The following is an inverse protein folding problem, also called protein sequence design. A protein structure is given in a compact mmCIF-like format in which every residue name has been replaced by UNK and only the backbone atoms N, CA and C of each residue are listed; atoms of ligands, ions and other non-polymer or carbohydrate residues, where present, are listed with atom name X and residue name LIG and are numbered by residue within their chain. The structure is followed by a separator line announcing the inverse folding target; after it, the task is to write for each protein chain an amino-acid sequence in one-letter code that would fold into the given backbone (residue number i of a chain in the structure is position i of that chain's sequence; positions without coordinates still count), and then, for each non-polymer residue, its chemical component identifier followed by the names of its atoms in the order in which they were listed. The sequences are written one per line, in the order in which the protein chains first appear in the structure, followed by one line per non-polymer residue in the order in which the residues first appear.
data_IF_898985542775
#
_entry.id   IF_898985542775
#
_cell.length_a   1.000
_cell.length_b   1.000
_cell.length_c   1.000
_cell.angle_alpha   90.00
_cell.angle_beta   90.00
_cell.angle_gamma   90.00
#
_symmetry.space_group_name_H-M   'P 1'
#
loop_
_entity.id
_entity.type
_entity.pdbx_description
1 polymer ?
#
# COMPACT_ATOMS: atom_id res chain seq x y z
N UNK A 1 5.56 -86.41 -22.57
CA UNK A 1 6.33 -85.51 -23.48
C UNK A 1 6.51 -83.92 -22.69
N UNK A 2 7.67 -83.61 -23.56
CA UNK A 2 8.54 -82.25 -22.84
C UNK A 2 7.73 -81.08 -22.39
N UNK A 3 8.63 -80.93 -21.52
CA UNK A 3 8.94 -79.17 -20.95
C UNK A 3 9.23 -78.44 -22.49
N UNK A 4 9.04 -77.20 -22.52
CA UNK A 4 10.36 -76.27 -22.54
C UNK A 4 10.66 -75.12 -21.35
N UNK A 5 11.54 -75.32 -20.85
CA UNK A 5 12.44 -74.37 -19.87
C UNK A 5 13.30 -73.23 -20.55
N UNK A 6 13.25 -72.28 -19.44
CA UNK A 6 13.88 -70.98 -19.90
C UNK A 6 13.90 -70.58 -18.53
N UNK A 7 14.60 -70.50 -17.78
CA UNK A 7 16.03 -70.21 -17.07
C UNK A 7 16.21 -68.78 -16.19
N UNK A 8 16.53 -68.97 -15.25
CA UNK A 8 17.20 -68.24 -14.34
C UNK A 8 17.32 -66.94 -14.01
N UNK A 9 17.09 -66.13 -13.33
CA UNK A 9 17.77 -64.89 -12.75
C UNK A 9 17.55 -65.12 -11.04
N UNK A 10 18.51 -65.00 -9.71
CA UNK A 10 18.60 -64.74 -8.61
C UNK A 10 19.01 -63.11 -8.19
N UNK A 11 18.57 -63.24 -6.86
CA UNK A 11 18.75 -62.07 -5.88
C UNK A 11 18.08 -60.79 -6.46
N UNK A 12 17.65 -60.21 -5.55
CA UNK A 12 18.16 -60.03 -4.18
C UNK A 12 18.27 -58.45 -3.76
N UNK A 13 16.84 -57.98 -3.10
CA UNK A 13 16.62 -56.61 -2.71
C UNK A 13 17.88 -56.35 -2.37
N UNK A 14 18.25 -54.70 -3.36
CA UNK A 14 18.60 -53.60 -2.64
C UNK A 14 17.86 -52.62 -2.61
N UNK A 15 17.27 -52.33 -1.36
CA UNK A 15 17.24 -50.99 -0.87
C UNK A 15 17.35 -50.02 -1.61
N UNK A 16 16.10 -49.24 -2.01
CA UNK A 16 16.34 -47.52 -2.42
C UNK A 16 15.55 -47.00 -1.94
N UNK A 17 14.87 -47.37 -1.25
CA UNK A 17 13.95 -46.64 0.42
C UNK A 17 14.50 -45.20 0.47
N UNK A 18 13.76 -44.34 -0.57
CA UNK A 18 14.32 -43.05 -0.42
C UNK A 18 14.12 -42.59 1.11
N UNK A 19 15.05 -42.02 2.11
CA UNK A 19 15.24 -41.60 3.24
C UNK A 19 14.15 -40.35 3.11
N UNK A 20 12.81 -40.74 3.35
CA UNK A 20 12.23 -39.97 4.02
C UNK A 20 12.35 -39.27 5.30
N UNK A 21 13.21 -38.44 5.66
CA UNK A 21 12.53 -37.74 7.37
C UNK A 21 11.76 -38.64 7.97
N UNK A 22 11.95 -39.22 8.90
CA UNK A 22 10.72 -39.42 9.91
C UNK A 22 10.63 -38.88 10.13
N UNK A 23 8.45 -38.32 10.25
CA UNK A 23 8.24 -37.13 10.86
C UNK A 23 8.40 -36.87 11.90
N UNK A 24 8.62 -37.52 12.38
CA UNK A 24 9.30 -36.84 14.18
C UNK A 24 11.11 -35.80 14.05
N UNK A 25 11.71 -36.33 13.05
CA UNK A 25 12.58 -34.98 12.97
C UNK A 25 11.93 -33.81 12.07
N UNK A 26 11.30 -34.04 11.38
CA UNK A 26 10.33 -32.65 10.38
C UNK A 26 9.68 -31.93 11.64
N UNK A 27 8.96 -32.41 12.80
CA UNK A 27 8.14 -31.96 13.81
C UNK A 27 9.24 -31.22 14.96
N UNK A 28 10.12 -31.93 15.28
CA UNK A 28 11.68 -31.28 15.65
C UNK A 28 11.94 -29.98 14.76
N UNK A 29 12.14 -30.11 13.82
CA UNK A 29 12.72 -28.95 13.16
C UNK A 29 11.87 -27.69 12.82
N UNK A 30 10.24 -27.96 12.56
CA UNK A 30 9.39 -27.34 12.74
C UNK A 30 9.13 -26.33 13.89
N UNK A 31 9.02 -27.67 15.31
CA UNK A 31 9.53 -26.77 16.47
C UNK A 31 10.26 -25.91 16.54
N UNK A 32 11.94 -26.27 16.25
CA UNK A 32 12.63 -25.29 16.74
C UNK A 32 12.54 -23.90 15.97
N UNK A 33 12.07 -23.94 14.44
CA UNK A 33 11.93 -22.35 13.73
C UNK A 33 10.64 -21.67 14.40
N UNK A 34 9.87 -22.49 14.75
CA UNK A 34 8.52 -21.77 15.61
C UNK A 34 9.19 -20.99 16.59
N UNK A 35 9.69 -21.72 17.52
CA UNK A 35 10.50 -21.00 18.73
C UNK A 35 11.53 -20.17 18.74
N UNK A 36 11.80 -19.95 17.64
CA UNK A 36 12.68 -18.76 17.13
C UNK A 36 12.02 -17.55 16.85
N UNK A 37 11.35 -17.82 15.32
CA UNK A 37 10.38 -16.58 15.35
C UNK A 37 9.62 -16.02 16.77
N UNK A 38 8.79 -16.90 17.32
CA UNK A 38 8.01 -16.48 18.07
C UNK A 38 9.02 -15.67 19.35
N UNK A 39 10.44 -15.95 19.97
CA UNK A 39 11.28 -15.54 20.91
C UNK A 39 11.54 -14.33 20.22
N UNK A 40 11.56 -14.21 18.79
CA UNK A 40 12.04 -12.84 17.80
C UNK A 40 11.02 -11.78 18.23
N UNK A 41 9.97 -12.44 17.39
CA UNK A 41 8.72 -11.25 17.64
C UNK A 41 8.21 -10.47 18.40
N UNK A 42 8.21 -11.72 19.95
CA UNK A 42 7.97 -11.00 21.15
C UNK A 42 9.11 -9.97 21.61
N UNK A 43 10.48 -9.97 21.35
CA UNK A 43 11.35 -9.18 21.78
C UNK A 43 11.13 -7.89 21.02
N UNK A 44 10.31 -7.93 19.98
CA UNK A 44 10.43 -6.99 18.98
C UNK A 44 8.82 -5.65 19.64
N UNK A 45 7.57 -6.90 20.42
CA UNK A 45 6.85 -6.42 20.72
C UNK A 45 7.22 -6.00 21.87
N UNK A 46 8.23 -6.23 22.97
CA UNK A 46 8.56 -5.55 24.04
C UNK A 46 9.38 -4.54 24.24
N UNK A 47 9.96 -4.42 22.90
CA UNK A 47 10.34 -3.18 22.56
C UNK A 47 9.53 -2.07 21.96
N UNK A 48 8.37 -1.85 21.53
CA UNK A 48 7.55 -1.60 20.67
C UNK A 48 6.74 -0.86 22.24
N UNK A 49 6.17 -1.77 23.26
CA UNK A 49 5.69 -1.64 24.58
C UNK A 49 6.60 -0.92 25.86
N UNK A 50 7.81 -0.87 25.71
CA UNK A 50 8.69 -0.09 26.75
C UNK A 50 9.00 1.70 25.94
N UNK A 51 8.58 1.40 24.59
CA UNK A 51 8.99 2.77 24.03
C UNK A 51 7.71 3.56 24.64
N UNK A 52 8.24 4.52 25.61
CA UNK A 52 7.38 5.47 26.26
C UNK A 52 6.48 6.77 25.09
N UNK A 53 7.43 6.87 23.75
CA UNK A 53 6.63 7.73 22.90
C UNK A 53 5.71 7.19 21.71
N UNK A 54 4.22 7.55 21.56
CA UNK A 54 3.46 7.26 20.68
C UNK A 54 4.00 7.84 19.24
N UNK A 55 5.12 8.41 19.19
CA UNK A 55 5.16 8.70 18.02
C UNK A 55 5.92 7.61 16.90
N UNK A 56 5.37 7.45 15.93
CA UNK A 56 6.06 6.72 14.68
C UNK A 56 7.32 5.83 14.97
N UNK A 57 7.29 4.41 15.61
CA UNK A 57 8.47 3.70 15.04
C UNK A 57 8.95 4.19 13.81
N UNK A 58 10.15 5.12 13.93
CA UNK A 58 10.51 5.13 12.68
C UNK A 58 11.39 3.94 12.14
N UNK A 59 10.70 4.30 10.92
CA UNK A 59 11.16 2.94 9.88
C UNK A 59 12.87 2.32 9.80
N UNK A 60 13.41 2.47 10.89
CA UNK A 60 14.62 2.15 10.93
C UNK A 60 14.34 0.44 11.13
N UNK A 61 15.01 -0.03 10.28
CA UNK A 61 14.89 -1.45 10.25
C UNK A 61 13.36 -2.40 9.83
N UNK A 62 12.60 -1.62 8.88
CA UNK A 62 11.81 -1.98 7.79
C UNK A 62 12.70 -3.07 6.55
N UNK A 63 13.60 -3.86 7.09
CA UNK A 63 13.59 -5.46 6.16
C UNK A 63 12.88 -4.89 5.21
N UNK A 64 12.94 -5.33 3.80
CA UNK A 64 11.82 -5.30 2.96
C UNK A 64 11.04 -6.20 3.43
N UNK A 65 10.09 -6.82 4.11
CA UNK A 65 9.58 -7.93 4.69
C UNK A 65 8.25 -8.49 3.23
N UNK A 66 8.82 -9.43 2.78
CA UNK A 66 7.81 -9.68 1.90
C UNK A 66 6.51 -9.83 2.52
N UNK A 67 5.37 -9.88 1.76
CA UNK A 67 3.88 -9.59 2.19
C UNK A 67 3.62 -11.11 2.75
N UNK A 68 3.90 -12.04 2.95
CA UNK A 68 3.64 -12.93 3.31
C UNK A 68 4.51 -13.64 4.84
N UNK A 69 5.52 -12.59 5.30
CA UNK A 69 6.40 -12.59 6.46
C UNK A 69 5.59 -11.59 6.97
N UNK A 70 5.16 -10.59 6.55
CA UNK A 70 4.22 -9.62 7.28
C UNK A 70 2.94 -10.06 7.89
N UNK A 71 2.27 -10.76 7.32
CA UNK A 71 0.86 -11.76 7.47
C UNK A 71 1.24 -12.79 8.87
N UNK A 72 2.04 -12.99 8.84
CA UNK A 72 2.79 -14.13 10.18
C UNK A 72 3.14 -12.91 10.99
N UNK A 73 3.64 -11.88 10.82
CA UNK A 73 3.70 -11.06 12.29
C UNK A 73 2.51 -10.29 12.52
N UNK A 74 1.32 -10.03 12.12
CA UNK A 74 0.14 -9.96 12.22
C UNK A 74 -0.59 -10.79 12.58
N UNK A 75 -0.41 -11.75 11.96
CA UNK A 75 -1.15 -13.32 12.53
C UNK A 75 -0.77 -13.29 13.96
N UNK A 76 0.64 -13.28 14.31
CA UNK A 76 1.23 -13.26 15.86
C UNK A 76 0.72 -11.91 16.45
N UNK A 77 0.80 -11.03 16.10
CA UNK A 77 0.35 -9.82 17.03
C UNK A 77 -1.35 -10.26 17.73
N UNK A 78 -2.32 -10.75 16.75
CA UNK A 78 -3.64 -10.86 17.00
C UNK A 78 -3.57 -12.59 18.10
N UNK A 79 -2.43 -13.28 17.95
CA UNK A 79 -2.50 -14.56 19.00
C UNK A 79 -1.88 -13.89 20.18
N UNK A 80 -0.98 -12.46 20.24
CA UNK A 80 -0.60 -11.77 20.95
C UNK A 80 -1.65 -11.45 22.14
N UNK A 81 -2.11 -10.61 21.39
CA UNK A 81 -3.30 -9.59 22.19
C UNK A 81 -4.44 -10.71 22.37
N UNK A 82 -5.01 -12.27 22.16
CA UNK A 82 -5.62 -13.13 22.55
C UNK A 82 -5.23 -13.48 23.69
N UNK A 83 -4.04 -14.22 24.29
CA UNK A 83 -3.33 -14.90 25.12
C UNK A 83 -3.11 -13.24 26.14
N UNK A 84 -2.93 -12.19 26.28
CA UNK A 84 -3.15 -10.95 26.85
C UNK A 84 -3.91 -10.49 27.62
N UNK A 85 -5.37 -10.75 26.87
CA UNK A 85 -6.47 -10.82 27.43
C UNK A 85 -6.86 -11.97 28.50
N UNK A 86 -6.38 -13.16 27.80
CA UNK A 86 -6.76 -14.47 28.66
C UNK A 86 -6.00 -14.50 29.88
N UNK A 87 -4.93 -13.71 30.01
CA UNK A 87 -4.16 -13.60 31.01
C UNK A 87 -4.46 -12.05 31.95
N UNK A 88 -5.51 -11.78 31.45
CA UNK A 88 -6.45 -10.75 32.65
C UNK A 88 -5.25 -9.34 32.27
N UNK A 89 -4.58 -8.93 30.78
CA UNK A 89 -4.11 -7.90 30.78
C UNK A 89 -4.57 -7.20 29.69
N UNK A 90 -5.94 -6.73 30.05
CA UNK A 90 -6.68 -5.94 29.15
C UNK A 90 -5.57 -4.47 28.72
N UNK A 91 -5.05 -3.51 29.55
CA UNK A 91 -4.54 -2.23 29.30
C UNK A 91 -3.34 -2.80 28.10
N UNK A 92 -2.60 -3.66 28.73
CA UNK A 92 -1.68 -3.96 27.75
C UNK A 92 -1.95 -4.68 26.22
N UNK A 93 -2.51 -5.45 26.30
CA UNK A 93 -3.77 -6.13 25.35
C UNK A 93 -4.22 -4.51 24.01
N UNK A 94 -4.64 -3.58 24.51
CA UNK A 94 -5.26 -2.88 23.96
C UNK A 94 -3.85 -1.48 23.64
N UNK A 95 -3.11 -1.29 24.21
CA UNK A 95 -2.16 -0.35 24.29
C UNK A 95 -0.81 -1.86 22.63
N UNK A 96 -1.11 -2.49 22.61
CA UNK A 96 -0.29 -3.54 21.78
C UNK A 96 -1.43 -3.43 20.33
N UNK A 97 -2.60 -3.65 20.46
CA UNK A 97 -3.33 -3.53 19.50
C UNK A 97 -3.60 -1.59 18.87
N UNK A 98 -3.17 -0.74 19.89
CA UNK A 98 -3.30 0.44 19.01
C UNK A 98 -2.31 0.65 18.39
N UNK A 99 -0.60 0.55 19.17
CA UNK A 99 0.50 0.22 18.69
C UNK A 99 0.37 -0.45 16.78
N UNK A 100 0.34 -1.66 16.74
CA UNK A 100 0.44 -2.20 15.61
C UNK A 100 -0.44 -2.83 15.02
N UNK A 101 -1.64 -2.60 14.94
CA UNK A 101 -2.97 -2.96 14.24
C UNK A 101 -2.97 -1.01 13.46
N UNK A 102 -3.00 -0.37 13.59
CA UNK A 102 -4.04 0.97 12.83
C UNK A 102 -3.67 0.80 12.09
N UNK A 103 -2.08 0.53 11.43
CA UNK A 103 -1.45 0.42 9.45
C UNK A 103 -2.15 -0.48 8.85
N UNK A 104 -2.98 -1.26 9.52
CA UNK A 104 -3.89 -2.12 8.34
C UNK A 104 -4.43 -1.27 7.62
N UNK A 105 -5.19 -0.63 8.02
CA UNK A 105 -6.65 0.22 7.45
C UNK A 105 -6.21 0.90 6.83
N UNK A 106 -5.18 2.36 6.65
CA UNK A 106 -4.24 2.99 5.77
C UNK A 106 -3.56 2.42 4.89
N UNK A 107 -2.82 1.02 5.54
CA UNK A 107 -2.00 -0.02 4.01
C UNK A 107 -2.81 -0.29 3.76
N UNK A 108 -4.24 -1.08 3.24
CA UNK A 108 -5.23 -1.91 2.79
C UNK A 108 -5.79 -0.72 1.59
N UNK A 109 -5.84 0.89 2.30
CA UNK A 109 -6.72 1.64 1.44
C UNK A 109 -5.46 2.35 0.82
N UNK A 110 -3.69 2.24 0.96
CA UNK A 110 -3.03 2.67 0.17
C UNK A 110 -2.63 1.77 -1.22
N UNK A 111 -2.75 0.32 -0.73
CA UNK A 111 -2.47 -0.88 -1.85
C UNK A 111 -3.68 -0.44 -2.91
N UNK A 112 -4.79 -0.43 -2.24
CA UNK A 112 -5.94 -0.56 -2.67
C UNK A 112 -6.31 0.56 -3.82
N UNK A 113 -5.80 1.71 -3.40
CA UNK A 113 -5.22 3.07 -4.41
C UNK A 113 -4.47 3.27 -5.22
N UNK A 114 -3.18 2.22 -5.03
CA UNK A 114 -2.20 2.32 -5.68
C UNK A 114 -2.96 1.14 -6.85
N UNK A 115 -3.27 0.21 -6.68
CA UNK A 115 -3.88 -1.04 -7.65
C UNK A 115 -4.85 -0.31 -8.84
N UNK A 116 -5.73 0.93 -8.08
CA UNK A 116 -6.40 1.62 -8.81
C UNK A 116 -5.77 2.67 -9.69
N UNK A 117 -5.19 3.35 -9.39
CA UNK A 117 -4.62 4.40 -9.45
C UNK A 117 -2.99 4.29 -10.54
N UNK A 118 -2.67 2.88 -10.48
CA UNK A 118 -1.36 3.30 -11.37
C UNK A 118 -1.63 2.94 -12.81
N UNK A 119 -2.32 2.30 -13.16
CA UNK A 119 -2.36 1.91 -14.83
C UNK A 119 -3.98 3.10 -15.37
N UNK A 120 -3.57 3.72 -16.65
CA UNK A 120 -4.61 4.11 -17.18
C UNK A 120 -5.08 3.78 -18.64
N UNK A 121 -5.76 3.62 -19.21
CA UNK A 121 -6.34 3.02 -20.10
C UNK A 121 -6.82 4.27 -21.54
N UNK A 122 -5.56 4.20 -22.21
CA UNK A 122 -6.21 5.29 -23.54
C UNK A 122 -7.42 4.50 -24.10
N UNK A 123 -8.32 5.24 -24.57
CA UNK A 123 -9.73 4.83 -25.73
C UNK A 123 -10.59 3.61 -25.24
N UNK A 124 -10.73 2.64 -26.08
CA UNK A 124 -11.69 1.39 -25.85
C UNK A 124 -10.69 0.55 -25.52
N UNK A 125 -10.93 -0.17 -24.63
CA UNK A 125 -9.79 -0.99 -23.74
C UNK A 125 -9.73 -2.63 -24.49
N UNK A 126 -9.27 -2.59 -25.40
CA UNK A 126 -9.05 -3.61 -26.23
C UNK A 126 -7.92 -4.02 -25.68
N UNK A 127 -7.74 -5.22 -24.92
CA UNK A 127 -6.66 -6.45 -24.55
C UNK A 127 -4.89 -5.74 -24.72
N UNK A 128 -4.82 -4.86 -24.34
CA UNK A 128 -3.35 -3.89 -24.33
C UNK A 128 -2.93 -3.73 -22.61
N UNK A 129 -1.47 -3.57 -23.22
CA UNK A 129 -0.73 -3.55 -22.22
C UNK A 129 -1.28 -1.84 -21.33
N UNK A 130 -1.18 -2.55 -19.33
CA UNK A 130 -1.57 -1.45 -19.01
C UNK A 130 -0.61 -0.51 -19.04
N UNK A 131 -0.85 0.97 -19.60
CA UNK A 131 0.32 2.27 -19.71
C UNK A 131 0.35 2.58 -18.06
N UNK A 132 1.29 2.89 -17.37
CA UNK A 132 1.40 3.28 -16.28
C UNK A 132 1.53 4.81 -16.12
N UNK A 133 0.34 5.75 -15.16
CA UNK A 133 0.53 6.59 -15.14
C UNK A 133 1.61 7.67 -14.74
N UNK A 134 2.47 7.03 -14.31
CA UNK A 134 3.57 7.59 -13.95
C UNK A 134 4.24 8.37 -15.16
N UNK A 135 4.48 7.31 -16.38
CA UNK A 135 5.32 7.22 -17.26
C UNK A 135 4.57 8.30 -18.28
N UNK A 136 3.07 8.84 -18.12
CA UNK A 136 2.59 9.67 -19.24
C UNK A 136 2.21 10.88 -18.55
N UNK A 137 2.21 10.68 -17.18
CA UNK A 137 1.91 11.91 -16.64
C UNK A 137 2.46 13.20 -17.00
N UNK A 138 2.29 14.02 -17.37
CA UNK A 138 2.53 16.03 -17.26
C UNK A 138 2.08 16.72 -16.63
N UNK A 139 3.20 17.10 -15.63
CA UNK A 139 2.18 18.06 -14.43
C UNK A 139 1.45 18.98 -15.19
N UNK A 140 0.38 19.49 -14.39
CA UNK A 140 -0.44 20.36 -14.50
C UNK A 140 -0.13 21.54 -14.00
N UNK A 141 -0.31 22.66 -14.79
CA UNK A 141 0.13 24.18 -14.38
C UNK A 141 -1.30 24.89 -13.86
N UNK A 142 -1.59 24.87 -12.23
CA UNK A 142 -2.90 25.38 -11.42
C UNK A 142 -2.72 27.00 -11.44
N UNK A 143 -3.46 27.72 -11.20
CA UNK A 143 -3.75 28.50 -10.81
C UNK A 143 -5.11 28.96 -10.28
N UNK A 144 -5.10 29.85 -9.53
CA UNK A 144 -5.59 30.42 -8.53
C UNK A 144 -7.24 30.37 -9.31
N UNK A 145 -8.03 30.07 -8.83
CA UNK A 145 -9.32 30.13 -9.54
C UNK A 145 -10.30 31.94 -8.84
N UNK A 146 -9.98 33.01 -9.95
CA UNK A 146 -10.85 33.80 -9.44
C UNK A 146 -11.95 33.90 -9.12
N UNK A 147 -12.89 34.95 -8.21
CA UNK A 147 -14.20 35.03 -8.26
C UNK A 147 -15.60 35.33 -9.10
N UNK A 148 -14.89 34.94 -10.25
CA UNK A 148 -15.60 35.05 -11.49
C UNK A 148 -16.72 33.83 -11.71
N UNK A 149 -18.03 34.69 -11.35
CA UNK A 149 -19.59 33.86 -11.40
C UNK A 149 -19.99 33.21 -12.41
N UNK A 150 -20.06 31.57 -11.84
CA UNK A 150 -20.69 30.63 -13.04
C UNK A 150 -21.77 31.24 -13.34
N UNK A 151 -20.95 32.11 -15.37
CA UNK A 151 -21.97 31.95 -15.97
C UNK A 151 -22.28 30.48 -16.79
N UNK A 152 -23.42 30.63 -16.57
CA UNK A 152 -23.77 28.73 -17.08
C UNK A 152 -24.35 29.37 -18.61
N UNK A 153 -23.53 30.09 -19.79
CA UNK A 153 -24.25 30.11 -21.21
C UNK A 153 -23.04 29.38 -21.68
N UNK A 154 -23.30 28.68 -22.44
CA UNK A 154 -22.30 27.91 -23.31
C UNK A 154 -20.84 28.02 -23.56
N UNK A 155 -19.99 26.78 -24.32
CA UNK A 155 -19.05 27.23 -24.73
C UNK A 155 -18.86 28.45 -26.38
N UNK A 156 -19.51 29.54 -25.88
CA UNK A 156 -19.33 30.42 -27.41
C UNK A 156 -18.47 31.35 -27.07
N UNK A 157 -18.75 32.08 -26.13
CA UNK A 157 -17.81 33.24 -25.23
C UNK A 157 -16.16 33.05 -25.30
N UNK A 158 -15.47 31.90 -25.80
CA UNK A 158 -13.91 31.46 -25.48
C UNK A 158 -12.95 32.78 -26.17
N UNK A 159 -13.75 33.55 -27.29
CA UNK A 159 -12.96 34.89 -28.15
C UNK A 159 -12.45 35.91 -27.42
N UNK A 160 -13.90 36.48 -26.44
CA UNK A 160 -13.43 37.76 -25.88
C UNK A 160 -13.01 37.65 -24.73
N UNK A 161 -12.90 36.42 -23.77
CA UNK A 161 -12.23 36.22 -22.81
C UNK A 161 -10.54 36.36 -22.76
N UNK A 162 -10.22 35.85 -23.78
CA UNK A 162 -8.71 35.29 -23.81
C UNK A 162 -8.12 37.28 -24.38
N UNK A 163 -8.73 37.46 -25.05
CA UNK A 163 -8.34 38.76 -25.33
C UNK A 163 -8.30 40.08 -24.13
N UNK A 164 -9.15 39.67 -22.77
CA UNK A 164 -9.22 40.32 -21.53
C UNK A 164 -8.05 40.39 -20.74
N UNK A 165 -6.47 41.07 -21.00
CA UNK A 165 -5.59 40.61 -19.84
C UNK A 165 -6.42 40.79 -18.92
N UNK A 166 -6.19 39.76 -17.17
CA UNK A 166 -6.37 39.77 -16.07
C UNK A 166 -5.68 41.03 -15.73
N UNK A 167 -6.40 41.79 -14.90
CA UNK A 167 -6.41 42.79 -14.16
C UNK A 167 -5.35 42.98 -12.69
N UNK A 168 -5.30 41.20 -12.70
CA UNK A 168 -4.24 40.86 -11.81
C UNK A 168 -3.18 39.76 -12.18
N UNK A 169 -1.87 39.47 -12.31
CA UNK A 169 -1.16 38.48 -11.97
C UNK A 169 -1.86 37.38 -11.60
N UNK A 170 -2.16 36.14 -12.94
CA UNK A 170 -2.15 34.77 -12.35
C UNK A 170 -1.16 33.92 -10.73
N UNK A 171 -2.18 34.03 -10.18
CA UNK A 171 -0.98 33.48 -8.67
C UNK A 171 -1.52 31.96 -8.76
N UNK A 172 0.16 31.45 -9.52
CA UNK A 172 0.29 29.65 -9.72
C UNK A 172 0.24 29.08 -8.30
N UNK A 173 -0.34 28.10 -8.49
CA UNK A 173 -0.61 27.17 -7.08
C UNK A 173 0.24 25.75 -6.97
N UNK A 174 1.23 25.42 -6.44
CA UNK A 174 1.84 24.51 -6.72
C UNK A 174 1.37 23.00 -5.65
N UNK A 175 1.39 22.18 -6.26
CA UNK A 175 0.52 20.80 -5.56
C UNK A 175 0.82 20.94 -4.05
N UNK A 176 1.85 21.10 -3.76
CA UNK A 176 2.29 20.77 -2.15
C UNK A 176 1.46 22.01 -1.70
N UNK A 177 0.80 23.21 -2.39
CA UNK A 177 0.32 24.54 -1.18
C UNK A 177 -1.26 24.04 -1.61
N UNK A 178 -1.64 23.05 -2.19
CA UNK A 178 -2.97 22.75 -2.65
C UNK A 178 -4.05 23.00 -1.45
N UNK A 179 -3.95 22.64 -0.01
CA UNK A 179 -4.74 22.86 1.06
C UNK A 179 -3.82 23.81 1.79
N UNK A 180 -2.99 24.38 1.66
CA UNK A 180 -2.19 25.40 2.90
C UNK A 180 -3.35 27.20 3.00
N UNK A 181 -3.28 27.36 3.85
CA UNK A 181 -4.17 28.54 4.18
C UNK A 181 -3.53 29.87 3.63
N UNK A 182 -4.86 30.53 2.99
CA UNK A 182 -4.56 31.77 2.23
C UNK A 182 -3.59 32.68 3.47
N UNK A 183 -2.96 33.53 3.10
CA UNK A 183 -2.39 34.65 3.64
C UNK A 183 -3.42 35.67 4.13
N UNK A 184 -3.61 35.10 5.68
CA UNK A 184 -4.45 35.95 6.47
C UNK A 184 -6.17 34.66 7.44
N UNK A 185 -6.03 33.90 6.56
CA UNK A 185 -6.56 32.70 7.20
C UNK A 185 -5.90 31.62 8.51
N UNK A 186 -6.65 31.23 9.24
CA UNK A 186 -6.11 30.64 10.48
C UNK A 186 -6.16 29.13 9.96
N UNK A 187 -7.74 28.79 9.50
CA UNK A 187 -7.86 27.54 9.05
C UNK A 187 -7.46 27.14 7.93
N UNK A 188 -6.52 25.71 7.71
CA UNK A 188 -6.36 25.06 6.96
C UNK A 188 -7.69 24.91 5.42
N UNK A 189 -7.44 24.69 4.54
CA UNK A 189 -8.56 24.38 2.92
C UNK A 189 -9.08 23.33 3.16
N UNK A 190 -10.04 23.14 3.67
CA UNK A 190 -10.97 21.46 3.45
C UNK A 190 -11.08 21.31 2.44
N UNK A 191 -11.34 22.28 1.24
CA UNK A 191 -12.36 22.10 -0.37
C UNK A 191 -11.63 22.67 -1.16
N UNK A 192 -11.48 21.81 -2.51
CA UNK A 192 -10.33 22.47 -3.58
C UNK A 192 -11.46 21.73 -4.68
N UNK A 193 -12.06 23.04 -5.40
CA UNK A 193 -12.38 22.31 -7.06
C UNK A 193 -11.86 22.86 -8.18
N UNK A 194 -11.18 22.05 -8.99
CA UNK A 194 -10.43 22.51 -10.18
C UNK A 194 -11.54 22.71 -10.99
N UNK A 195 -10.93 23.76 -11.65
CA UNK A 195 -11.74 23.99 -13.13
C UNK A 195 -10.97 24.17 -14.10
N UNK A 196 -11.18 24.25 -15.39
CA UNK A 196 -10.63 24.09 -16.69
C UNK A 196 -11.57 23.24 -17.91
N UNK A 197 -11.19 23.56 -19.22
CA UNK A 197 -11.86 23.46 -20.21
C UNK A 197 -11.79 21.55 -20.13
N UNK A 198 -12.82 20.79 -21.10
CA UNK A 198 -13.15 19.57 -21.22
C UNK A 198 -11.63 18.97 -21.79
N UNK A 199 -10.92 17.85 -21.25
CA UNK A 199 -9.90 17.07 -21.90
C UNK A 199 -8.52 17.93 -20.97
N UNK A 200 -8.67 19.02 -20.48
CA UNK A 200 -7.18 19.99 -19.69
C UNK A 200 -6.63 18.52 -18.45
N UNK A 201 -7.05 17.62 -18.16
CA UNK A 201 -6.35 16.37 -17.35
C UNK A 201 -7.21 16.65 -15.94
N UNK A 202 -8.10 17.37 -15.48
CA UNK A 202 -8.57 17.16 -14.23
C UNK A 202 -8.46 15.98 -13.43
N UNK A 203 -9.26 15.25 -14.13
CA UNK A 203 -9.28 13.95 -13.13
C UNK A 203 -7.99 13.21 -13.41
N UNK A 204 -6.88 13.26 -14.26
CA UNK A 204 -5.92 12.50 -14.12
C UNK A 204 -5.02 13.33 -13.20
N UNK A 205 -5.22 14.57 -12.73
CA UNK A 205 -4.32 15.13 -11.87
C UNK A 205 -5.00 14.44 -10.25
N UNK A 206 -6.24 14.75 -10.20
CA UNK A 206 -6.54 13.86 -8.47
C UNK A 206 -6.04 12.25 -8.60
N UNK A 207 -6.29 11.62 -9.47
CA UNK A 207 -5.85 9.98 -9.76
C UNK A 207 -4.12 10.23 -9.53
N UNK A 208 -3.37 11.08 -9.97
CA UNK A 208 -1.97 11.06 -9.54
C UNK A 208 -1.53 11.87 -8.44
N UNK A 209 -2.37 12.94 -8.18
CA UNK A 209 -2.34 13.03 -6.56
C UNK A 209 -2.57 12.06 -5.51
N UNK A 210 -3.57 11.42 -5.90
CA UNK A 210 -3.92 10.08 -4.87
C UNK A 210 -3.16 8.91 -5.06
N UNK A 211 -2.25 8.56 -5.71
CA UNK A 211 -1.17 7.50 -6.28
C UNK A 211 -0.40 7.65 -5.60
N UNK A 212 0.21 9.05 -5.92
CA UNK A 212 1.67 9.80 -5.37
C UNK A 212 1.45 9.53 -3.81
N UNK A 213 0.06 9.91 -3.14
CA UNK A 213 0.38 10.19 -1.68
C UNK A 213 0.33 8.38 -1.04
N UNK A 214 -0.36 7.58 -1.78
CA UNK A 214 -0.40 6.25 -1.81
C UNK A 214 0.79 5.93 -1.72
N UNK A 215 1.91 6.04 -2.71
CA UNK A 215 3.51 5.72 -2.71
C UNK A 215 4.17 6.50 -1.96
N UNK A 216 3.77 7.10 -0.91
CA UNK A 216 4.81 8.13 -0.23
C UNK A 216 5.50 9.17 -1.20
N UNK A 217 5.48 9.91 -1.99
CA UNK A 217 5.70 10.43 -2.91
C UNK A 217 5.39 12.17 -2.94
N UNK A 218 4.63 12.44 -1.98
CA UNK A 218 4.27 13.54 -1.34
C UNK A 218 5.22 13.96 -1.18
N UNK A 219 5.47 15.23 -1.69
CA UNK A 219 6.47 16.47 -1.55
C UNK A 219 6.15 18.04 -1.15
#
# INVERSE_FOLDING_TARGET
VDCPSVQHGPDGGFHGSSLCPSYNVLFQLLEENILTFVKNELKKIQKVVRSDYPGCLEKEDEEVLDDEQRRFREAFVKISVHFLRRMKQEELADCLQSRLLPADCQRELKSNLQKKFQCVFEGIAKAGNPTLLNEIYTELYITEGGTAEVNQEHEVRQIETASRRPARPETTIRREDLFEASAGEEEPIRTVMTKGVAGIGKTVLTQKFTLDWAEDKDH
#
